data_IF_146567664588
#
_entry.id   IF_146567664588
#
_cell.length_a   1.000
_cell.length_b   1.000
_cell.length_c   1.000
_cell.angle_alpha   90.00
_cell.angle_beta   90.00
_cell.angle_gamma   90.00
#
_symmetry.space_group_name_H-M   'P 1'
#
loop_
_entity.id
_entity.type
_entity.pdbx_description
1 polymer ?
#
# COMPACT_ATOMS: atom_id res chain seq x y z
N UNK A 1 12.72 -24.59 -3.96
CA UNK A 1 11.47 -23.88 -3.73
C UNK A 1 11.61 -22.27 -4.37
N UNK A 2 10.16 -21.88 -5.04
CA UNK A 2 10.18 -20.56 -5.93
C UNK A 2 10.09 -19.57 -4.29
N UNK A 3 10.30 -18.72 -3.99
CA UNK A 3 10.16 -17.41 -2.72
C UNK A 3 10.01 -16.48 -3.62
N UNK A 4 8.77 -15.36 -2.97
CA UNK A 4 8.80 -14.29 -3.54
C UNK A 4 8.06 -13.29 -2.66
N UNK A 5 8.15 -11.67 -2.44
CA UNK A 5 7.63 -11.02 -1.45
C UNK A 5 7.02 -9.78 -2.17
N UNK A 6 5.78 -9.97 -2.26
CA UNK A 6 4.28 -9.14 -2.31
C UNK A 6 4.06 -7.81 -1.64
N UNK A 7 5.07 -7.83 -0.49
CA UNK A 7 4.47 -6.34 0.21
C UNK A 7 5.99 -5.47 0.47
N UNK A 8 6.20 -4.81 -0.34
CA UNK A 8 7.75 -3.80 -0.55
C UNK A 8 7.52 -2.46 -1.18
N UNK A 9 7.90 -1.71 -0.57
CA UNK A 9 8.17 -0.23 -0.36
C UNK A 9 9.39 0.29 -1.07
N UNK A 10 8.98 1.07 -1.94
CA UNK A 10 10.35 1.62 -2.38
C UNK A 10 10.54 3.48 -1.87
N UNK A 11 11.36 4.37 -2.45
CA UNK A 11 11.28 5.61 -2.19
C UNK A 11 10.57 6.20 -2.48
N UNK A 12 9.65 5.60 -3.68
CA UNK A 12 8.17 6.53 -3.70
C UNK A 12 7.06 6.11 -2.99
N UNK A 13 7.41 5.70 -1.56
CA UNK A 13 6.51 5.46 -0.52
C UNK A 13 7.08 6.47 0.52
N UNK A 14 6.35 7.11 1.52
CA UNK A 14 6.77 7.55 2.32
C UNK A 14 7.71 7.29 3.54
N UNK A 15 7.52 5.58 3.68
CA UNK A 15 7.87 4.47 4.69
C UNK A 15 9.57 4.42 3.92
N UNK A 16 8.95 4.04 2.84
CA UNK A 16 10.41 3.60 1.60
C UNK A 16 11.59 4.29 2.14
N UNK A 17 12.84 3.11 2.23
CA UNK A 17 14.25 2.91 2.34
C UNK A 17 14.56 3.22 1.13
N UNK A 18 14.54 2.21 0.39
CA UNK A 18 15.74 1.54 -0.95
C UNK A 18 14.72 2.12 -2.23
N UNK A 19 15.45 2.35 -3.06
CA UNK A 19 15.05 2.63 -4.53
C UNK A 19 14.61 1.15 -5.12
N UNK A 20 13.98 1.01 -6.17
CA UNK A 20 13.23 -0.40 -6.59
C UNK A 20 14.50 -1.16 -7.19
N UNK A 21 16.22 -0.18 -7.67
CA UNK A 21 16.87 -1.29 -8.26
C UNK A 21 17.75 -1.80 -6.84
N UNK A 22 17.34 -1.19 -5.54
CA UNK A 22 18.41 -1.53 -3.85
C UNK A 22 17.56 -2.60 -3.40
N UNK A 23 16.36 -2.46 -3.86
CA UNK A 23 15.39 -3.40 -3.27
C UNK A 23 15.48 -4.59 -4.23
N UNK A 24 15.70 -4.62 -5.51
CA UNK A 24 15.87 -5.86 -6.71
C UNK A 24 17.29 -6.62 -5.93
N UNK A 25 18.44 -5.47 -5.84
CA UNK A 25 19.46 -5.75 -5.97
C UNK A 25 19.55 -6.88 -4.06
N UNK A 26 18.62 -6.74 -3.02
CA UNK A 26 18.60 -7.39 -1.64
C UNK A 26 17.52 -8.47 -1.93
N UNK A 27 16.89 -8.10 -3.05
CA UNK A 27 15.63 -9.50 -3.08
C UNK A 27 16.98 -10.69 -3.61
N UNK A 28 17.58 -10.31 -4.68
CA UNK A 28 18.53 -11.57 -5.24
C UNK A 28 19.55 -12.01 -4.17
N UNK A 29 20.06 -11.25 -3.32
CA UNK A 29 21.03 -11.25 -2.32
C UNK A 29 20.26 -12.12 -0.97
N UNK A 30 19.19 -12.30 -0.95
CA UNK A 30 18.15 -13.34 -0.13
C UNK A 30 18.29 -14.37 -0.94
N UNK A 31 17.90 -14.38 -1.72
CA UNK A 31 17.85 -15.72 -3.03
C UNK A 31 16.45 -15.46 -3.24
N UNK A 32 15.51 -14.56 -3.49
CA UNK A 32 14.17 -14.50 -3.80
C UNK A 32 14.32 -15.08 -5.55
N UNK A 33 12.94 -15.25 -5.55
CA UNK A 33 13.03 -15.77 -7.56
C UNK A 33 12.05 -14.47 -7.97
N UNK A 34 11.05 -13.67 -7.86
CA UNK A 34 10.43 -12.85 -7.85
C UNK A 34 10.12 -11.88 -6.48
N UNK A 35 9.91 -10.69 -7.06
CA UNK A 35 8.83 -9.40 -5.71
C UNK A 35 8.10 -8.52 -6.84
N UNK A 36 7.53 -7.84 -5.87
CA UNK A 36 6.45 -7.26 -6.35
C UNK A 36 6.74 -5.89 -5.77
N UNK A 37 6.96 -4.86 -6.17
CA UNK A 37 6.79 -3.34 -5.50
C UNK A 37 5.49 -2.88 -5.25
N UNK A 38 4.98 -2.84 -4.18
CA UNK A 38 3.84 -2.40 -3.94
C UNK A 38 3.56 -1.08 -3.18
N UNK A 39 4.23 -0.13 -3.63
CA UNK A 39 4.01 1.08 -2.44
C UNK A 39 3.06 1.53 -2.15
N UNK A 40 2.59 2.88 -1.66
CA UNK A 40 1.67 3.46 -0.94
C UNK A 40 1.14 3.81 -2.02
N UNK A 41 -0.36 4.51 -2.60
CA UNK A 41 -1.51 4.71 -3.34
C UNK A 41 -2.72 4.95 -2.75
N UNK A 42 -2.45 6.26 -1.61
CA UNK A 42 -3.56 6.13 -0.87
C UNK A 42 -4.75 6.99 -1.38
N UNK A 43 -5.86 6.90 -1.07
CA UNK A 43 -6.64 7.77 -0.80
C UNK A 43 -6.89 9.10 -0.36
N UNK A 44 -5.87 9.05 0.59
CA UNK A 44 -5.90 10.58 1.66
C UNK A 44 -4.54 10.65 1.79
N UNK A 45 -3.99 11.66 1.73
CA UNK A 45 -2.38 12.48 2.54
C UNK A 45 -2.01 12.06 3.63
N UNK A 46 -0.68 11.46 4.16
CA UNK A 46 -0.68 11.12 5.24
C UNK A 46 -0.29 12.84 6.03
N UNK A 47 -0.74 12.37 7.57
CA UNK A 47 -0.53 13.44 8.31
C UNK A 47 -1.46 14.37 8.09
N UNK A 48 -2.12 14.59 7.18
CA UNK A 48 -3.13 15.62 6.94
C UNK A 48 -4.61 15.08 6.72
N UNK A 49 -4.84 13.85 6.04
CA UNK A 49 -5.98 13.23 5.95
C UNK A 49 -7.12 13.71 4.40
N UNK A 50 -5.47 14.61 3.83
CA UNK A 50 -6.37 15.28 2.76
C UNK A 50 -7.01 14.48 1.78
N UNK A 51 -7.79 14.83 0.99
CA UNK A 51 -8.02 13.94 -0.32
C UNK A 51 -6.98 13.78 -1.46
N UNK A 52 -6.62 12.54 -1.78
CA UNK A 52 -5.65 12.65 -2.34
C UNK A 52 -5.93 12.09 -4.00
N UNK A 53 -6.00 13.49 -4.86
CA UNK A 53 -6.79 12.95 -6.56
C UNK A 53 -5.58 12.41 -7.38
N UNK A 54 -4.39 12.71 -7.15
CA UNK A 54 -3.42 11.86 -8.15
C UNK A 54 -2.39 11.29 -7.49
N UNK A 55 -1.33 10.51 -8.13
CA UNK A 55 -0.45 9.83 -7.60
C UNK A 55 0.92 10.02 -8.95
N UNK A 56 1.61 10.10 -8.49
CA UNK A 56 3.09 10.06 -9.42
C UNK A 56 3.55 9.04 -9.93
N UNK A 57 2.67 8.37 -10.85
CA UNK A 57 3.22 7.06 -11.78
C UNK A 57 4.10 7.22 -12.46
N UNK A 58 4.60 8.21 -13.09
CA UNK A 58 5.60 8.41 -13.91
C UNK A 58 7.18 8.14 -13.20
N UNK A 59 7.43 8.77 -11.62
CA UNK A 59 8.26 8.83 -11.23
C UNK A 59 8.46 6.86 -10.41
N UNK A 60 7.66 6.54 -10.31
CA UNK A 60 7.48 5.09 -9.90
C UNK A 60 7.79 4.47 -10.92
N UNK A 61 6.98 4.19 -12.27
CA UNK A 61 7.32 3.79 -13.41
C UNK A 61 9.01 3.90 -13.85
N UNK A 62 9.59 5.23 -13.64
CA UNK A 62 10.88 5.27 -14.04
C UNK A 62 11.52 4.82 -13.19
N UNK A 63 11.73 4.44 -12.07
CA UNK A 63 12.69 3.64 -11.02
C UNK A 63 12.19 2.21 -11.47
N UNK A 64 10.86 1.63 -11.33
CA UNK A 64 10.86 0.66 -12.37
C UNK A 64 11.36 0.26 -13.25
N UNK A 65 11.22 0.78 -13.95
CA UNK A 65 12.38 0.63 -16.04
C UNK A 65 13.42 0.13 -15.47
N UNK A 66 14.15 1.74 -14.58
CA UNK A 66 15.62 1.24 -14.39
C UNK A 66 15.76 0.17 -13.32
N UNK A 67 15.11 -0.83 -12.70
CA UNK A 67 15.15 -1.95 -11.97
C UNK A 67 14.91 -3.23 -12.61
N UNK A 68 14.39 -3.34 -13.87
CA UNK A 68 13.96 -4.09 -14.87
C UNK A 68 15.92 -4.22 -16.25
N UNK A 69 15.72 -2.85 -16.17
CA UNK A 69 16.73 -2.62 -16.84
C UNK A 69 18.59 -3.26 -16.09
N UNK A 70 18.35 -3.15 -15.08
CA UNK A 70 19.66 -3.93 -13.77
C UNK A 70 19.25 -5.19 -13.97
N UNK A 71 18.08 -5.78 -13.55
CA UNK A 71 18.04 -7.23 -13.07
C UNK A 71 16.78 -7.85 -14.00
N UNK A 72 16.27 -7.37 -14.63
CA UNK A 72 15.00 -8.25 -14.65
C UNK A 72 15.34 -9.67 -15.61
N UNK A 73 16.41 -9.79 -15.90
CA UNK A 73 16.99 -10.99 -16.64
C UNK A 73 17.46 -12.17 -15.35
N UNK A 74 17.35 -11.15 -13.94
CA UNK A 74 17.77 -12.30 -13.24
C UNK A 74 17.15 -12.56 -11.50
N UNK A 75 15.73 -11.86 -11.72
CA UNK A 75 14.87 -11.76 -11.20
C UNK A 75 14.11 -10.82 -12.02
N UNK A 76 12.60 -11.66 -11.24
CA UNK A 76 11.02 -11.21 -11.06
C UNK A 76 10.57 -10.32 -10.83
N UNK A 77 10.35 -9.25 -11.48
CA UNK A 77 10.11 -7.67 -10.84
C UNK A 77 8.62 -7.14 -11.57
N UNK A 78 7.57 -7.93 -10.83
CA UNK A 78 6.30 -6.65 -10.64
C UNK A 78 6.25 -5.53 -10.19
N UNK A 79 5.27 -5.21 -11.02
CA UNK A 79 5.04 -3.84 -10.09
C UNK A 79 3.28 -3.46 -9.99
N UNK A 80 3.22 -3.35 -8.73
CA UNK A 80 2.01 -3.56 -7.65
C UNK A 80 1.40 -1.80 -7.35
N UNK A 81 0.92 -1.95 -6.39
CA UNK A 81 0.46 -0.84 -5.65
C UNK A 81 -0.49 -1.33 -4.02
N UNK A 82 -0.16 -0.89 -3.13
CA UNK A 82 -0.83 -0.85 -2.05
C UNK A 82 -1.59 0.56 -2.09
N UNK A 83 -3.04 0.32 -1.59
CA UNK A 83 -3.79 0.94 -1.56
C UNK A 83 -4.74 0.99 -0.49
N UNK A 84 -4.28 2.46 -0.17
CA UNK A 84 -4.89 2.37 1.02
C UNK A 84 -6.30 3.29 1.54
N UNK A 85 -6.89 3.01 2.28
CA UNK A 85 -8.31 4.03 2.85
C UNK A 85 -8.90 4.33 1.67
N UNK A 86 -8.96 2.95 1.06
CA UNK A 86 -10.03 3.36 -0.71
C UNK A 86 -11.69 3.47 -0.27
N UNK A 87 -11.91 3.13 1.52
CA UNK A 87 -13.03 3.50 1.93
C UNK A 87 -13.64 4.39 1.96
N UNK A 88 -12.58 5.99 2.13
CA UNK A 88 -12.64 7.10 2.18
C UNK A 88 -13.18 7.78 0.56
N UNK A 89 -12.92 7.51 -0.12
CA UNK A 89 -13.56 7.86 -1.15
C UNK A 89 -13.19 5.72 -2.55
N UNK A 90 -14.09 5.68 -2.88
CA UNK A 90 -14.09 4.43 -3.87
C UNK A 90 -13.99 5.16 -5.40
N UNK A 91 -14.26 5.89 -5.90
CA UNK A 91 -14.20 6.62 -6.81
C UNK A 91 -13.00 7.35 -6.97
N UNK A 92 -12.43 7.57 -5.97
CA UNK A 92 -10.64 8.24 -5.97
C UNK A 92 -9.88 7.05 -5.97
N UNK A 93 -10.17 6.33 -5.42
CA UNK A 93 -9.46 4.85 -5.13
C UNK A 93 -9.37 4.18 -6.58
N UNK A 94 -10.69 4.38 -7.40
CA UNK A 94 -10.87 3.44 -8.55
C UNK A 94 -9.83 5.10 -10.13
N UNK A 95 -9.78 5.94 -9.69
CA UNK A 95 -9.36 7.02 -10.80
C UNK A 95 -7.91 6.72 -10.49
N UNK A 96 -7.36 6.38 -8.95
CA UNK A 96 -5.68 6.53 -8.45
C UNK A 96 -5.23 5.18 -9.40
N UNK A 97 -6.31 4.44 -8.98
CA UNK A 97 -5.81 2.74 -10.13
C UNK A 97 -6.01 2.49 -11.56
N UNK A 98 -6.64 3.23 -12.11
CA UNK A 98 -7.12 3.60 -13.29
C UNK A 98 -6.25 4.72 -14.05
N UNK A 99 -5.17 5.45 -13.71
CA UNK A 99 -4.14 6.30 -13.78
C UNK A 99 -2.77 5.56 -13.61
N UNK A 100 -2.84 4.07 -13.05
CA UNK A 100 -1.91 3.38 -12.86
C UNK A 100 -1.92 3.26 -14.18
N UNK A 101 -2.09 2.86 -15.03
CA UNK A 101 -1.89 1.95 -16.24
C UNK A 101 -2.24 0.37 -16.62
N UNK A 102 -1.74 -0.03 -15.71
CA UNK A 102 -1.37 -1.64 -15.40
C UNK A 102 -1.01 -1.59 -14.97
N UNK A 103 -1.43 -2.65 -13.91
CA UNK A 103 -0.51 -3.58 -12.41
C UNK A 103 -0.56 -4.89 -12.78
N UNK A 104 0.91 -5.35 -11.78
CA UNK A 104 0.48 -6.50 -12.09
C UNK A 104 -0.30 -6.95 -10.46
N UNK A 105 -0.40 -6.53 -9.58
CA UNK A 105 -0.61 -6.82 -8.39
C UNK A 105 -0.90 -5.75 -7.21
N UNK A 106 -2.29 -5.81 -6.61
CA UNK A 106 -3.06 -4.56 -5.81
C UNK A 106 -3.03 -5.74 -4.76
N UNK A 107 -3.20 -4.47 -3.19
CA UNK A 107 -3.12 -5.24 -2.19
C UNK A 107 -4.19 -3.80 -1.31
N UNK A 108 -4.96 -3.79 -1.14
CA UNK A 108 -6.18 -3.28 -0.29
C UNK A 108 -5.72 -3.59 1.31
N UNK A 109 -5.17 -2.03 1.49
CA UNK A 109 -4.97 -1.71 3.10
C UNK A 109 -6.28 -0.84 3.84
N UNK A 110 -6.09 -0.82 5.06
CA UNK A 110 -6.80 0.12 5.90
C UNK A 110 -5.70 0.69 7.14
N UNK A 111 -5.25 1.64 6.98
CA UNK A 111 -4.37 1.94 8.20
C UNK A 111 -4.81 2.92 8.62
N UNK A 112 -6.10 3.15 8.75
CA UNK A 112 -7.00 4.51 9.54
C UNK A 112 -8.05 4.05 10.09
N UNK A 113 -8.65 4.32 10.93
CA UNK A 113 -9.97 4.90 11.38
C UNK A 113 -11.02 5.34 10.45
N UNK A 114 -12.13 5.24 10.32
CA UNK A 114 -13.34 5.89 9.71
C UNK A 114 -13.43 7.58 9.94
N UNK A 115 -13.64 8.67 9.43
CA UNK A 115 -13.82 9.77 9.74
C UNK A 115 -14.63 10.31 10.91
N UNK A 116 -14.90 8.96 11.70
CA UNK A 116 -15.81 8.85 12.98
C UNK A 116 -14.68 9.21 14.15
N UNK A 117 -13.33 9.05 13.41
CA UNK A 117 -12.10 9.23 14.61
C UNK A 117 -10.85 10.20 13.67
N UNK A 118 -11.55 10.91 13.38
CA UNK A 118 -10.76 11.68 12.64
C UNK A 118 -9.62 11.29 11.89
N UNK A 119 -9.82 9.44 10.95
CA UNK A 119 -9.01 9.23 9.80
C UNK A 119 -7.56 8.60 11.57
N UNK A 120 -7.83 8.46 12.27
CA UNK A 120 -6.79 8.10 13.36
C UNK A 120 -6.14 6.82 12.98
N UNK A 121 -4.24 7.03 12.70
CA UNK A 121 -4.23 5.73 12.49
C UNK A 121 -3.81 5.25 13.45
N UNK A 122 -3.92 3.70 13.96
CA UNK A 122 -3.94 3.30 14.66
C UNK A 122 -2.48 2.92 15.56
N UNK A 123 -1.74 3.43 14.46
CA UNK A 123 -0.01 3.18 15.29
C UNK A 123 0.02 4.53 16.12
N UNK A 124 -0.95 5.30 15.98
CA UNK A 124 -0.52 6.83 16.68
C UNK A 124 -1.92 6.22 18.01
N UNK A 125 -2.29 5.10 18.55
CA UNK A 125 -3.02 4.98 18.87
C UNK A 125 -2.76 5.21 20.47
N UNK A 126 -2.97 6.61 21.05
CA UNK A 126 -2.74 6.81 22.79
C UNK A 126 -2.47 5.89 23.72
N UNK A 127 -2.36 5.75 24.57
CA UNK A 127 -2.21 5.03 25.36
C UNK A 127 -3.20 5.75 26.87
N UNK A 128 -3.63 4.86 27.56
CA UNK A 128 -4.80 5.85 28.58
C UNK A 128 -5.71 5.44 28.58
N UNK A 129 -6.63 5.09 27.24
CA UNK A 129 -8.00 5.61 27.12
C UNK A 129 -8.30 4.46 27.92
N UNK A 130 -10.04 4.64 27.67
CA UNK A 130 -10.93 3.24 27.99
C UNK A 130 -10.63 2.24 27.77
N UNK A 131 -11.11 1.03 28.04
CA UNK A 131 -11.18 -0.18 27.30
C UNK A 131 -12.43 -0.71 26.35
N UNK A 132 -13.27 0.41 26.57
CA UNK A 132 -14.23 1.04 26.19
C UNK A 132 -14.18 1.42 24.60
N UNK A 133 -13.08 2.85 24.74
CA UNK A 133 -12.78 3.55 23.98
C UNK A 133 -12.31 2.41 22.42
N UNK A 134 -10.86 2.21 23.61
CA UNK A 134 -10.14 1.07 22.35
C UNK A 134 -11.41 0.13 21.77
N UNK A 135 -12.31 -0.47 22.27
CA UNK A 135 -13.17 -1.74 21.61
C UNK A 135 -13.75 -0.45 20.38
N UNK A 136 -14.73 0.14 20.69
CA UNK A 136 -14.71 0.86 19.45
C UNK A 136 -14.29 1.77 18.54
N UNK A 137 -13.06 1.50 18.49
CA UNK A 137 -11.64 2.32 17.65
C UNK A 137 -11.53 1.16 16.97
N UNK A 138 -11.26 0.21 17.69
CA UNK A 138 -10.90 -1.48 17.03
C UNK A 138 -12.26 -1.87 15.80
N UNK A 139 -13.44 -1.75 16.72
CA UNK A 139 -14.31 -2.07 15.23
C UNK A 139 -14.66 -0.97 14.61
N UNK A 140 -15.02 -0.06 14.80
CA UNK A 140 -14.88 0.59 13.47
C UNK A 140 -13.53 1.21 12.52
N UNK A 141 -12.26 0.56 13.01
CA UNK A 141 -11.44 0.21 12.05
C UNK A 141 -11.62 -1.45 11.22
N UNK A 142 -12.47 -2.11 11.75
CA UNK A 142 -12.82 -3.77 11.77
C UNK A 142 -14.31 -3.19 10.40
N UNK A 143 -15.23 -2.39 10.74
CA UNK A 143 -15.59 -2.10 9.19
C UNK A 143 -15.52 -1.49 8.63
N UNK A 144 -14.19 -0.46 8.70
CA UNK A 144 -13.42 -0.39 7.71
C UNK A 144 -12.59 -0.96 6.61
N UNK A 145 -12.30 -1.99 7.28
CA UNK A 145 -11.71 -3.69 6.85
C UNK A 145 -12.95 -4.39 6.01
N UNK A 146 -13.95 -4.10 6.62
CA UNK A 146 -15.28 -5.12 5.90
C UNK A 146 -15.55 -4.31 5.21
N UNK A 147 -15.63 -3.02 4.87
CA UNK A 147 -15.82 -1.88 3.57
C UNK A 147 -15.29 -2.24 2.51
N UNK A 148 -14.16 -2.32 2.81
CA UNK A 148 -13.07 -2.35 1.69
C UNK A 148 -13.32 -4.21 0.95
N UNK A 149 -13.40 -4.89 1.57
CA UNK A 149 -13.33 -6.20 1.44
C UNK A 149 -14.81 -6.60 0.89
N UNK A 150 -15.49 -6.25 0.91
CA UNK A 150 -17.05 -5.87 0.29
C UNK A 150 -17.02 -5.31 -1.22
N UNK A 151 -16.27 -4.49 -1.49
CA UNK A 151 -15.79 -3.34 -2.51
C UNK A 151 -14.82 -4.22 -3.86
N UNK A 152 -14.13 -5.25 -2.50
CA UNK A 152 -13.01 -6.19 -3.31
C UNK A 152 -11.99 -5.99 -4.52
N UNK A 153 -11.63 -4.33 -4.86
CA UNK A 153 -10.91 -4.13 -6.12
C UNK A 153 -9.31 -4.11 -6.06
N UNK A 154 -9.00 -5.21 -5.41
CA UNK A 154 -7.48 -5.64 -5.40
C UNK A 154 -7.32 -7.35 -5.34
N UNK A 155 -6.38 -8.05 -5.44
CA UNK A 155 -5.77 -9.06 -5.14
C UNK A 155 -6.01 -9.71 -3.93
N UNK A 156 -5.57 -9.02 -2.83
CA UNK A 156 -5.21 -9.04 -1.07
C UNK A 156 -5.55 -8.39 -0.90
N UNK A 157 -6.66 -8.56 1.01
CA UNK A 157 -6.62 -7.86 1.84
C UNK A 157 -4.99 -7.91 2.39
N UNK A 158 -4.63 -6.61 2.88
CA UNK A 158 -3.38 -6.43 3.37
C UNK A 158 -3.18 -6.66 4.82
N UNK A 159 -2.08 -6.58 5.40
CA UNK A 159 -2.41 -6.73 7.24
C UNK A 159 -4.01 -6.46 8.25
N UNK A 160 -3.87 -6.95 9.04
CA UNK A 160 -5.12 -6.52 10.07
C UNK A 160 -4.20 -6.23 11.23
N UNK A 161 -3.47 -4.45 11.38
CA UNK A 161 -2.97 -4.13 11.58
C UNK A 161 -1.47 -4.66 12.03
#
# INVERSE_FOLDING_TARGET
MYIADYHIHSTCSPDGKMTMSQAAEAALRAGLDEICITDHVDTIFWGNNAPRDSFDWASLRAQYREALEKYGDKLSIKLGAELGEAYLGYDRAEILLNDAEKLDFCIGSVHTCSEKYDCLDLYFLEEGQSPDYYRAVIEDYLDCVLAISRWGRFNVLGHLT
#
